data_IF_398621349608
#
_entry.id   IF_398621349608
#
_cell.length_a   1.000
_cell.length_b   1.000
_cell.length_c   1.000
_cell.angle_alpha   90.00
_cell.angle_beta   90.00
_cell.angle_gamma   90.00
#
_symmetry.space_group_name_H-M   'P 1'
#
loop_
_entity.id
_entity.type
_entity.pdbx_description
1 polymer ?
#
# COMPACT_ATOMS: atom_id res chain seq x y z
N UNK A 1 -11.03 5.78 -23.43
CA UNK A 1 -11.92 6.01 -24.05
C UNK A 1 -12.50 8.10 -23.62
N UNK A 2 -13.05 8.70 -24.80
CA UNK A 2 -13.34 9.93 -24.22
C UNK A 2 -14.17 10.36 -23.20
N UNK A 3 -13.95 11.77 -22.62
CA UNK A 3 -14.17 12.25 -21.88
C UNK A 3 -15.67 12.51 -21.83
N UNK A 4 -17.14 11.88 -20.88
CA UNK A 4 -18.00 12.19 -20.86
C UNK A 4 -18.89 13.03 -20.14
N UNK A 5 -19.39 13.92 -20.31
CA UNK A 5 -19.92 15.00 -19.76
C UNK A 5 -21.33 14.48 -18.32
N UNK A 6 -21.27 13.81 -17.44
CA UNK A 6 -21.65 14.10 -16.54
C UNK A 6 -22.44 14.95 -15.39
N UNK A 7 -23.64 14.91 -15.04
CA UNK A 7 -24.17 15.76 -14.03
C UNK A 7 -24.32 15.49 -12.43
N UNK A 8 -23.82 16.34 -11.71
CA UNK A 8 -24.32 15.52 -10.44
C UNK A 8 -25.82 15.76 -10.07
N UNK A 9 -26.65 14.72 -9.21
CA UNK A 9 -27.97 14.71 -9.57
C UNK A 9 -28.19 15.21 -7.83
N UNK A 10 -29.44 14.89 -7.80
CA UNK A 10 -29.92 15.07 -6.04
C UNK A 10 -29.71 14.27 -5.09
N UNK A 11 -28.93 14.81 -4.16
CA UNK A 11 -27.89 14.85 -3.04
C UNK A 11 -26.97 14.25 -3.34
N UNK A 12 -26.55 15.01 -4.13
CA UNK A 12 -24.76 14.75 -4.66
C UNK A 12 -24.44 13.82 -5.36
N UNK A 13 -24.91 13.10 -5.64
CA UNK A 13 -25.05 11.85 -6.54
C UNK A 13 -23.85 11.91 -8.19
N UNK A 14 -23.18 11.31 -7.71
CA UNK A 14 -22.29 10.80 -9.26
C UNK A 14 -22.96 10.07 -9.71
N UNK A 15 -23.70 9.96 -11.26
CA UNK A 15 -24.07 8.58 -12.23
C UNK A 15 -22.93 8.59 -12.93
N UNK A 16 -22.09 7.00 -12.74
CA UNK A 16 -21.36 6.29 -13.29
C UNK A 16 -22.09 5.79 -14.68
N UNK A 17 -22.41 5.84 -15.80
CA UNK A 17 -22.60 5.72 -16.95
C UNK A 17 -22.31 4.07 -16.98
N UNK A 18 -23.29 3.56 -17.63
CA UNK A 18 -22.81 1.95 -18.26
C UNK A 18 -21.83 1.37 -18.75
N UNK A 19 -21.40 2.28 -19.94
CA UNK A 19 -20.06 1.62 -20.20
C UNK A 19 -18.87 1.97 -19.34
N UNK A 20 -19.11 3.30 -19.00
CA UNK A 20 -17.83 3.51 -18.00
C UNK A 20 -17.73 2.25 -16.89
N UNK A 21 -18.69 1.75 -15.71
CA UNK A 21 -19.30 1.01 -15.26
C UNK A 21 -18.72 -0.77 -15.69
N UNK A 22 -18.99 -1.15 -16.95
CA UNK A 22 -18.22 -2.07 -17.79
C UNK A 22 -16.94 -2.21 -17.94
N UNK A 23 -16.22 -0.85 -18.02
CA UNK A 23 -14.40 -0.84 -18.36
C UNK A 23 -14.16 -0.83 -16.81
N UNK A 24 -14.94 0.07 -15.93
CA UNK A 24 -14.22 0.14 -14.51
C UNK A 24 -14.27 -1.72 -13.64
N UNK A 25 -15.26 -2.32 -14.39
CA UNK A 25 -15.61 -3.95 -13.75
C UNK A 25 -16.95 -3.90 -12.29
N UNK A 26 -17.58 -3.02 -12.44
CA UNK A 26 -18.29 -2.46 -11.24
C UNK A 26 -19.44 -3.02 -11.39
N UNK A 27 -20.31 -3.04 -10.80
CA UNK A 27 -21.70 -3.47 -11.26
C UNK A 27 -23.14 -2.82 -9.72
N UNK A 28 -24.15 -2.20 -9.55
CA UNK A 28 -24.54 -2.41 -8.54
C UNK A 28 -24.51 -2.87 -7.59
N UNK A 29 -23.89 -2.06 -6.14
CA UNK A 29 -23.75 -2.95 -5.01
C UNK A 29 -22.42 -3.08 -4.78
N UNK A 30 -21.27 -2.63 -5.85
CA UNK A 30 -20.34 -3.12 -5.33
C UNK A 30 -19.56 -1.69 -4.85
N UNK A 31 -18.20 -1.63 -4.10
CA UNK A 31 -17.44 -0.82 -3.26
C UNK A 31 -16.65 0.04 -4.14
N UNK A 32 -16.23 0.86 -4.64
CA UNK A 32 -15.35 1.73 -5.31
C UNK A 32 -14.59 2.63 -4.32
N UNK A 33 -13.45 2.74 -4.69
CA UNK A 33 -12.69 3.59 -4.09
C UNK A 33 -12.58 5.15 -4.92
N UNK A 34 -12.73 6.27 -4.23
CA UNK A 34 -12.89 7.33 -4.98
C UNK A 34 -11.97 7.92 -4.18
N UNK A 35 -10.95 8.90 -5.07
CA UNK A 35 -9.96 9.95 -4.42
C UNK A 35 -9.93 11.10 -5.58
N UNK A 36 -9.56 12.42 -5.28
CA UNK A 36 -9.15 13.36 -5.73
C UNK A 36 -7.87 13.38 -5.94
N UNK A 37 -7.08 13.53 -7.27
CA UNK A 37 -5.87 14.14 -6.93
C UNK A 37 -5.67 14.99 -8.02
N UNK A 38 -5.07 15.93 -7.77
CA UNK A 38 -4.99 17.28 -8.63
C UNK A 38 -6.15 17.86 -9.46
N UNK A 39 -7.09 17.94 -8.85
CA UNK A 39 -8.33 18.32 -9.14
C UNK A 39 -9.23 17.38 -9.95
N UNK A 40 -8.87 16.26 -10.15
CA UNK A 40 -9.40 15.22 -10.72
C UNK A 40 -10.11 14.03 -9.93
N UNK A 41 -11.67 14.36 -9.71
CA UNK A 41 -12.11 12.64 -9.42
C UNK A 41 -11.34 11.51 -9.84
N UNK A 42 -10.92 10.67 -9.16
CA UNK A 42 -10.58 9.11 -9.67
C UNK A 42 -11.41 8.40 -9.04
N UNK A 43 -11.62 7.25 -9.82
CA UNK A 43 -12.59 6.37 -9.15
C UNK A 43 -12.03 4.94 -10.11
N UNK A 44 -11.43 3.94 -8.95
CA UNK A 44 -10.78 2.70 -9.23
C UNK A 44 -12.16 1.85 -8.82
N UNK A 45 -11.70 0.85 -9.24
CA UNK A 45 -12.44 -0.62 -9.02
C UNK A 45 -11.71 -1.43 -8.24
N UNK A 46 -11.72 -1.73 -6.99
CA UNK A 46 -11.24 -2.66 -6.20
C UNK A 46 -10.63 -3.77 -6.63
N UNK A 47 -11.54 -4.37 -7.34
CA UNK A 47 -11.24 -5.63 -7.95
C UNK A 47 -10.37 -5.94 -8.95
N UNK A 48 -10.58 -4.75 -9.80
CA UNK A 48 -9.28 -4.91 -10.95
C UNK A 48 -8.11 -4.34 -10.53
N UNK A 49 -8.13 -3.65 -9.70
CA UNK A 49 -6.80 -2.98 -8.75
C UNK A 49 -6.25 -3.92 -8.08
N UNK A 50 -6.25 -5.50 -7.91
CA UNK A 50 -6.32 -6.11 -7.59
C UNK A 50 -6.52 -7.32 -8.90
N UNK A 51 -6.96 -7.41 -9.55
CA UNK A 51 -6.43 -7.99 -11.13
C UNK A 51 -5.05 -7.45 -11.51
N UNK A 52 -5.14 -6.27 -11.75
CA UNK A 52 -3.61 -5.40 -11.85
C UNK A 52 -2.84 -6.04 -11.63
N UNK A 53 -2.12 -6.15 -10.11
CA UNK A 53 -1.35 -6.25 -8.83
C UNK A 53 -1.39 -8.18 -9.80
N UNK A 54 -2.25 -8.23 -9.70
CA UNK A 54 -1.82 -10.24 -10.02
C UNK A 54 -1.40 -10.29 -11.41
N UNK A 55 -1.80 -9.52 -12.49
CA UNK A 55 -1.32 -9.67 -14.01
C UNK A 55 0.03 -8.89 -14.18
N UNK A 56 0.30 -8.17 -13.03
CA UNK A 56 1.81 -7.74 -13.38
C UNK A 56 3.24 -8.77 -12.92
N UNK A 57 1.94 -9.72 -11.38
CA UNK A 57 2.98 -10.73 -11.07
C UNK A 57 3.29 -11.92 -11.50
N UNK A 58 2.15 -11.67 -13.04
CA UNK A 58 2.52 -12.72 -14.05
C UNK A 58 3.69 -12.34 -15.32
N UNK A 59 4.05 -11.10 -15.64
CA UNK A 59 5.11 -10.86 -16.39
C UNK A 59 6.36 -9.87 -15.54
N UNK A 60 6.38 -10.40 -14.30
CA UNK A 60 8.31 -10.21 -14.12
C UNK A 60 8.24 -11.37 -13.91
N UNK A 61 8.96 -11.85 -14.74
CA UNK A 61 10.10 -12.92 -15.40
C UNK A 61 11.37 -12.00 -15.10
N UNK A 62 11.77 -13.02 -14.10
CA UNK A 62 13.63 -13.36 -13.15
C UNK A 62 14.66 -12.00 -14.49
N UNK A 63 14.91 -10.49 -13.54
CA UNK A 63 16.24 -10.11 -13.76
C UNK A 63 16.51 -10.22 -12.07
N UNK A 64 17.58 -11.46 -12.11
CA UNK A 64 18.64 -11.74 -10.57
C UNK A 64 19.26 -10.56 -10.49
N UNK A 65 19.53 -9.67 -9.64
CA UNK A 65 20.66 -8.97 -9.05
C UNK A 65 20.85 -8.93 -7.42
N UNK A 66 21.61 -9.39 -7.51
CA UNK A 66 22.22 -9.57 -5.72
C UNK A 66 21.42 -9.09 -4.97
N UNK A 67 20.23 -9.55 -4.47
CA UNK A 67 18.91 -8.64 -4.30
C UNK A 67 19.22 -8.50 -2.73
N UNK A 68 19.44 -7.07 -1.97
CA UNK A 68 19.11 -7.14 -0.94
C UNK A 68 17.63 -6.82 -0.49
N UNK A 69 17.41 -7.11 0.80
CA UNK A 69 15.93 -7.31 1.34
C UNK A 69 15.14 -5.80 1.38
N UNK A 70 13.71 -5.58 0.82
CA UNK A 70 13.13 -4.66 0.89
C UNK A 70 11.95 -4.44 2.20
N UNK A 71 11.79 -4.19 3.46
CA UNK A 71 10.84 -3.92 4.41
C UNK A 71 9.40 -3.22 3.50
N UNK A 72 8.36 -3.21 3.80
CA UNK A 72 7.14 -2.55 3.40
C UNK A 72 6.70 -1.89 4.81
N UNK A 73 6.40 -0.41 4.67
CA UNK A 73 5.22 0.00 5.30
C UNK A 73 4.02 -0.59 5.04
N UNK A 74 3.07 -0.52 5.94
CA UNK A 74 1.62 -0.85 5.51
C UNK A 74 1.60 0.82 4.17
N UNK A 75 1.65 1.70 4.17
CA UNK A 75 1.37 2.67 3.63
C UNK A 75 1.69 2.93 1.87
N UNK A 76 3.10 2.23 1.63
CA UNK A 76 3.72 1.51 0.91
C UNK A 76 2.79 0.60 0.25
N UNK A 77 2.34 -0.27 1.14
CA UNK A 77 1.34 -1.94 0.23
C UNK A 77 0.10 -1.49 -0.01
N UNK A 78 -0.07 -0.21 0.67
CA UNK A 78 -1.91 0.22 0.48
C UNK A 78 -1.78 1.09 -0.83
N UNK A 79 -0.52 1.70 -1.30
CA UNK A 79 -0.17 2.53 -2.74
C UNK A 79 -0.65 1.46 -3.64
N UNK A 80 0.41 -0.01 -3.69
CA UNK A 80 -0.04 -0.84 -4.63
C UNK A 80 -0.99 -1.67 -4.61
N UNK A 81 -1.78 -1.82 -3.66
CA UNK A 81 -3.15 -2.54 -3.43
C UNK A 81 -4.21 -1.68 -4.29
N UNK A 82 -4.27 0.42 -3.83
CA UNK A 82 -5.28 1.11 -4.71
C UNK A 82 -5.06 1.17 -6.19
N UNK A 83 -3.52 0.94 -6.59
CA UNK A 83 -3.18 1.32 -7.67
C UNK A 83 -2.79 2.87 -7.64
N UNK A 84 -1.86 3.34 -6.52
CA UNK A 84 -1.56 5.30 -6.81
C UNK A 84 -0.46 4.98 -7.15
N UNK A 85 0.04 6.63 -7.42
CA UNK A 85 1.35 7.00 -7.88
C UNK A 85 2.29 6.10 -6.77
N UNK A 86 3.31 5.86 -7.69
CA UNK A 86 4.55 4.98 -6.99
C UNK A 86 4.22 3.18 -6.96
N UNK A 87 2.99 2.84 -6.97
CA UNK A 87 2.60 1.54 -7.26
C UNK A 87 3.22 0.79 -7.93
N UNK A 88 4.31 1.19 -9.07
CA UNK A 88 4.99 0.47 -10.48
C UNK A 88 6.58 0.03 -9.04
N UNK A 89 6.97 0.95 -8.04
CA UNK A 89 8.43 1.02 -7.60
C UNK A 89 8.07 -0.13 -6.51
N UNK A 90 6.58 -0.90 -5.98
CA UNK A 90 6.40 -1.47 -4.88
C UNK A 90 6.23 -2.45 -5.42
N UNK A 91 6.29 -2.62 -6.50
CA UNK A 91 5.97 -4.09 -7.46
C UNK A 91 7.10 -4.14 -8.00
N UNK A 92 8.10 -3.40 -8.39
CA UNK A 92 9.37 -3.80 -8.89
C UNK A 92 10.27 -4.78 -7.68
N UNK A 93 9.87 -4.75 -6.36
CA UNK A 93 10.64 -5.12 -5.28
C UNK A 93 9.74 -6.04 -4.88
N UNK A 94 8.74 -6.64 -5.04
CA UNK A 94 7.32 -7.20 -4.40
C UNK A 94 7.87 -8.50 -3.65
N UNK A 95 8.47 -9.17 -5.06
CA UNK A 95 8.57 -10.36 -4.45
C UNK A 95 10.32 -10.94 -3.49
N UNK A 96 10.78 -9.56 -3.14
CA UNK A 96 11.95 -9.24 -2.24
C UNK A 96 11.28 -8.95 -0.98
N UNK A 97 9.96 -8.47 -0.74
CA UNK A 97 9.51 -7.65 0.16
C UNK A 97 8.85 -8.59 1.43
N UNK A 98 9.12 -8.01 2.63
CA UNK A 98 9.13 -8.48 3.90
C UNK A 98 8.25 -7.32 4.59
N UNK A 99 6.86 -7.80 5.34
CA UNK A 99 6.07 -6.63 5.78
C UNK A 99 6.32 -7.44 7.53
N UNK A 100 6.08 -6.36 8.35
CA UNK A 100 5.91 -6.87 10.20
C UNK A 100 4.31 -7.31 9.91
N UNK A 101 3.91 -7.62 10.88
CA UNK A 101 2.67 -8.06 11.32
C UNK A 101 2.10 -7.34 12.25
N UNK A 102 2.45 -6.38 12.35
CA UNK A 102 1.67 -4.41 13.07
C UNK A 102 1.76 -3.41 11.78
N UNK A 103 2.27 -3.72 10.74
CA UNK A 103 2.04 -3.16 8.92
C UNK A 103 0.84 -3.79 8.52
N UNK A 104 0.90 -5.17 8.66
CA UNK A 104 0.08 -5.84 7.93
C UNK A 104 -1.45 -5.97 8.32
N UNK A 105 -1.20 -5.82 10.13
CA UNK A 105 -2.60 -5.25 10.68
C UNK A 105 -3.46 -4.06 9.91
N UNK A 106 -2.26 -2.49 10.17
CA UNK A 106 -2.69 -1.37 10.10
C UNK A 106 -3.26 -1.72 8.19
N UNK A 107 -2.24 -2.06 7.34
CA UNK A 107 -3.33 -2.46 6.00
C UNK A 107 -4.56 -2.96 6.13
N UNK A 108 -4.77 -4.36 7.28
CA UNK A 108 -6.51 -5.06 7.12
C UNK A 108 -7.27 -4.07 7.69
N UNK A 109 -6.92 -3.65 8.73
CA UNK A 109 -7.80 -2.47 9.03
C UNK A 109 -8.00 -1.33 8.15
N UNK A 110 -7.08 -0.66 7.59
CA UNK A 110 -7.67 0.18 6.26
C UNK A 110 -8.44 -0.16 5.69
N UNK A 111 -8.61 -1.71 4.75
CA UNK A 111 -9.12 -2.37 4.09
C UNK A 111 -10.37 -2.64 4.52
N UNK A 112 -10.38 -2.89 5.99
CA UNK A 112 -11.67 -2.69 6.51
C UNK A 112 -12.56 -1.74 6.71
N UNK A 113 -12.03 -0.28 6.89
CA UNK A 113 -12.61 0.81 7.01
C UNK A 113 -13.26 1.27 5.99
N UNK A 114 -12.56 0.60 4.64
CA UNK A 114 -13.03 0.71 3.18
C UNK A 114 -14.30 -0.11 2.85
N UNK A 115 -14.90 -0.69 3.40
CA UNK A 115 -16.07 -1.67 3.40
C UNK A 115 -15.73 -3.06 2.72
N UNK A 116 -14.38 -3.28 2.90
CA UNK A 116 -14.08 -4.81 2.25
C UNK A 116 -14.22 -5.55 3.53
N UNK A 117 -15.18 -6.74 3.49
CA UNK A 117 -15.52 -8.08 3.72
C UNK A 117 -14.03 -8.66 4.13
N UNK A 118 -13.59 -9.63 5.63
CA UNK A 118 -12.59 -10.04 5.96
C UNK A 118 -12.11 -11.27 4.94
N UNK A 119 -12.84 -11.85 4.15
CA UNK A 119 -13.03 -13.06 3.33
C UNK A 119 -12.19 -12.17 1.53
N UNK A 120 -13.14 -10.86 1.14
CA UNK A 120 -11.69 -10.55 0.81
C UNK A 120 -10.57 -9.60 1.03
N UNK A 121 -10.03 -9.33 2.08
CA UNK A 121 -9.00 -8.95 2.41
C UNK A 121 -8.04 -10.07 2.31
N UNK A 122 -8.01 -11.60 2.68
CA UNK A 122 -7.57 -12.15 2.82
C UNK A 122 -7.19 -12.69 1.45
N UNK A 123 -8.23 -12.46 0.60
CA UNK A 123 -8.11 -13.03 -0.96
C UNK A 123 -7.10 -11.88 -1.35
N UNK A 124 -7.52 -10.67 -1.28
CA UNK A 124 -6.68 -9.55 -2.06
C UNK A 124 -4.80 -9.86 -1.54
N UNK A 125 -4.79 -9.63 -0.20
CA UNK A 125 -3.55 -10.04 0.64
C UNK A 125 -2.93 -11.90 -0.15
N UNK A 126 -3.53 -12.78 -0.01
CA UNK A 126 -3.26 -14.15 -0.51
C UNK A 126 -2.25 -14.43 -1.67
N UNK A 127 -2.89 -13.18 -2.71
CA UNK A 127 -2.49 -13.35 -4.07
C UNK A 127 -1.05 -12.84 -4.12
N UNK A 128 -0.30 -11.74 -3.04
CA UNK A 128 0.88 -10.94 -3.22
C UNK A 128 1.77 -12.25 -2.77
N UNK A 129 1.70 -12.89 -1.92
CA UNK A 129 2.85 -13.95 -1.53
C UNK A 129 3.52 -13.57 -0.45
N UNK A 130 3.65 -12.59 -0.22
CA UNK A 130 4.07 -11.38 1.02
C UNK A 130 5.06 -12.66 2.34
N UNK A 131 5.97 -12.12 2.52
CA UNK A 131 6.67 -12.81 3.66
C UNK A 131 6.51 -11.70 4.70
N UNK A 132 5.66 -12.37 5.67
CA UNK A 132 4.87 -12.16 7.40
C UNK A 132 6.09 -12.38 7.98
N UNK A 133 6.09 -11.29 8.60
CA UNK A 133 7.75 -11.64 9.94
C UNK A 133 6.52 -10.83 11.78
N UNK A 134 5.97 -11.95 12.33
CA UNK A 134 6.26 -11.40 13.75
C UNK A 134 7.02 -10.69 14.45
N UNK A 135 6.36 -9.62 15.12
CA UNK A 135 7.08 -8.57 15.88
C UNK A 135 8.11 -9.17 16.71
N UNK A 136 9.17 -9.28 17.20
CA UNK A 136 10.17 -10.11 17.77
C UNK A 136 10.30 -9.38 19.29
N UNK A 137 11.10 -9.76 20.61
CA UNK A 137 11.42 -9.05 21.84
C UNK A 137 12.67 -8.18 21.52
N UNK A 138 13.53 -8.55 20.15
CA UNK A 138 14.97 -8.07 19.83
C UNK A 138 14.34 -7.00 19.07
N UNK A 139 13.05 -6.51 18.30
CA UNK A 139 12.76 -5.34 17.39
C UNK A 139 11.50 -4.40 18.89
N UNK A 140 11.29 -4.74 19.71
CA UNK A 140 10.56 -4.33 20.58
C UNK A 140 11.73 -3.48 21.32
N UNK A 141 13.00 -4.31 21.73
CA UNK A 141 13.90 -2.85 22.23
C UNK A 141 14.37 -2.04 21.30
N UNK A 142 14.57 -1.98 20.13
CA UNK A 142 14.74 -1.44 19.20
C UNK A 142 13.61 -0.24 18.70
N UNK A 143 12.53 -0.47 18.99
CA UNK A 143 11.24 -0.03 18.87
C UNK A 143 11.14 1.19 19.61
N UNK A 144 11.31 0.63 21.07
CA UNK A 144 11.83 1.52 22.40
C UNK A 144 12.41 2.67 22.62
N UNK A 145 14.03 2.42 21.71
CA UNK A 145 15.31 2.99 21.46
C UNK A 145 14.67 4.20 20.56
N UNK A 146 14.31 3.89 19.29
CA UNK A 146 13.96 4.87 18.37
C UNK A 146 13.05 5.93 18.56
N UNK A 147 12.68 5.90 19.67
CA UNK A 147 10.98 6.98 20.47
C UNK A 147 12.01 8.35 20.80
N UNK A 148 12.59 8.23 21.35
CA UNK A 148 13.34 9.75 21.23
C UNK A 148 13.61 10.32 20.66
N UNK A 149 14.50 10.02 19.08
CA UNK A 149 14.92 10.46 17.65
C UNK A 149 13.63 10.73 16.94
N UNK A 150 12.51 10.05 16.99
CA UNK A 150 11.52 9.92 16.20
C UNK A 150 10.16 10.59 16.61
N UNK A 151 10.43 11.14 18.16
CA UNK A 151 9.31 11.71 18.61
C UNK A 151 8.61 13.01 18.26
N UNK A 152 9.74 13.91 17.62
CA UNK A 152 9.33 15.00 16.75
C UNK A 152 8.66 14.70 15.51
N UNK A 153 8.77 13.79 14.51
CA UNK A 153 8.61 13.61 13.57
C UNK A 153 6.92 12.67 13.81
N UNK A 154 6.55 12.44 14.77
CA UNK A 154 4.98 12.25 14.94
C UNK A 154 4.60 10.54 14.65
N UNK A 155 5.47 9.93 14.95
CA UNK A 155 5.83 8.22 14.38
C UNK A 155 4.83 7.73 15.09
N UNK A 156 3.87 6.60 14.79
CA UNK A 156 3.33 5.62 15.51
C UNK A 156 4.20 4.43 15.93
N UNK A 157 3.60 3.31 16.27
CA UNK A 157 4.31 2.59 16.85
C UNK A 157 4.51 1.25 15.54
N UNK A 158 3.54 1.60 14.65
CA UNK A 158 3.22 0.73 13.65
C UNK A 158 4.89 0.92 12.75
N UNK A 159 5.45 2.69 12.74
CA UNK A 159 6.25 2.89 11.91
C UNK A 159 7.36 2.58 12.72
N UNK A 160 7.87 2.98 13.98
CA UNK A 160 8.58 2.27 14.64
C UNK A 160 8.84 0.68 14.76
N UNK A 161 7.91 -0.06 14.68
CA UNK A 161 8.04 -1.13 13.97
C UNK A 161 7.91 -1.65 12.73
N UNK A 162 8.37 -0.96 11.93
CA UNK A 162 8.67 -1.66 10.38
C UNK A 162 10.29 -0.91 10.21
N UNK A 163 10.62 0.13 10.83
CA UNK A 163 11.78 0.85 11.40
C UNK A 163 13.02 -0.58 11.87
N UNK A 164 12.47 -0.74 13.00
CA UNK A 164 12.91 -1.78 13.70
C UNK A 164 13.10 -2.95 13.26
N UNK A 165 12.09 -3.71 12.15
CA UNK A 165 12.41 -5.01 11.61
C UNK A 165 13.11 -4.39 9.98
N UNK A 166 13.31 -3.51 9.82
CA UNK A 166 13.79 -3.20 8.88
C UNK A 166 15.56 -2.95 9.05
N UNK A 167 16.10 -2.35 10.04
CA UNK A 167 17.14 -2.29 10.76
C UNK A 167 17.89 -3.78 11.60
N UNK A 168 17.03 -4.63 11.75
CA UNK A 168 17.05 -6.19 12.18
C UNK A 168 17.91 -7.00 11.22
N UNK A 169 16.85 -6.78 9.78
CA UNK A 169 17.34 -7.10 9.02
C UNK A 169 18.28 -6.62 7.97
N UNK A 170 18.71 -5.71 8.12
CA UNK A 170 20.31 -4.60 7.54
C UNK A 170 19.10 -4.29 6.15
N UNK A 171 17.47 -4.17 5.89
CA UNK A 171 17.56 -3.84 4.87
C UNK A 171 16.82 -2.61 4.74
N UNK A 172 16.62 -2.39 3.24
CA UNK A 172 15.52 -1.19 2.44
C UNK A 172 14.38 -1.08 2.83
N UNK A 173 13.97 0.20 3.55
CA UNK A 173 12.18 0.35 3.85
C UNK A 173 11.57 1.09 2.96
N UNK A 174 10.74 0.68 2.64
CA UNK A 174 9.72 1.59 1.39
C UNK A 174 8.44 2.18 2.09
N UNK A 175 8.08 3.09 2.03
CA UNK A 175 6.89 3.80 2.59
C UNK A 175 6.73 4.85 1.74
N UNK A 176 5.25 5.32 1.97
CA UNK A 176 4.77 6.50 1.19
C UNK A 176 4.78 7.81 2.05
N UNK A 177 5.08 7.56 3.46
CA UNK A 177 4.68 8.61 4.81
C UNK A 177 6.07 9.06 4.59
N UNK A 178 5.75 10.50 4.44
CA UNK A 178 6.94 11.66 4.53
C UNK A 178 7.50 11.63 5.79
N UNK A 179 6.79 12.16 6.57
CA UNK A 179 7.82 12.12 7.69
C UNK A 179 8.65 10.48 8.48
N UNK A 180 8.07 9.45 8.07
CA UNK A 180 8.79 8.29 8.11
C UNK A 180 9.97 8.10 7.02
N UNK A 181 9.64 8.59 5.70
CA UNK A 181 10.83 9.37 5.17
C UNK A 181 12.31 9.71 5.46
N UNK A 182 12.10 10.70 6.52
CA UNK A 182 12.81 11.56 6.65
C UNK A 182 13.68 11.24 7.94
N UNK A 183 13.10 9.70 8.40
CA UNK A 183 13.78 9.53 9.93
C UNK A 183 14.86 9.12 9.66
N UNK A 184 16.29 9.45 10.40
CA UNK A 184 17.28 9.23 10.90
C UNK A 184 17.53 7.84 11.49
N UNK A 185 17.29 6.42 10.53
CA UNK A 185 17.06 5.35 11.38
C UNK A 185 18.65 4.48 11.29
N UNK A 186 19.40 5.02 10.49
CA UNK A 186 20.60 4.33 10.23
C UNK A 186 20.39 3.47 8.97
N UNK A 187 19.27 3.59 7.77
CA UNK A 187 19.03 2.27 7.09
C UNK A 187 18.52 3.15 5.91
N UNK A 188 18.46 2.54 5.17
CA UNK A 188 17.92 3.48 3.55
C UNK A 188 16.37 3.40 3.75
N UNK A 189 15.81 4.65 3.39
CA UNK A 189 14.01 4.92 3.42
C UNK A 189 14.00 5.79 2.20
N UNK A 190 12.99 4.87 1.48
CA UNK A 190 12.91 5.23 0.19
C UNK A 190 10.73 5.59 0.10
N UNK A 191 10.96 7.02 -0.05
CA UNK A 191 9.27 7.19 -0.16
C UNK A 191 9.10 6.90 -1.60
N UNK A 192 8.07 6.22 -1.77
CA UNK A 192 7.44 5.74 -3.04
C UNK A 192 7.15 6.51 -4.24
N UNK A 193 6.63 7.18 -3.52
CA UNK A 193 5.55 9.01 -4.12
C UNK A 193 6.72 9.54 -5.01
N UNK A 194 7.70 9.39 -4.38
CA UNK A 194 8.40 11.22 -4.76
C UNK A 194 9.68 10.68 -6.15
N UNK A 195 8.61 11.04 -7.52
CA UNK A 195 9.51 11.29 -8.24
C UNK A 195 8.94 12.29 -9.30
#
# INVERSE_FOLDING_TARGET
>A
MEAQRVKIVDGGKLVIPAAMRRELGITTGDTVLVDVDDGELRVRSVPKALERARAILRNVGVRRSVSSKVVLDASALLCLLNDEPGADRVVDVLTRSIIGTANLAEVVSKLRDRGLSLDEVREALGGLHLDVRPLSPAQALIIGDLRPATKALGLSLGDRACLALAIDLQAEMFTTDGPLASADAGITITNVRSR
#
